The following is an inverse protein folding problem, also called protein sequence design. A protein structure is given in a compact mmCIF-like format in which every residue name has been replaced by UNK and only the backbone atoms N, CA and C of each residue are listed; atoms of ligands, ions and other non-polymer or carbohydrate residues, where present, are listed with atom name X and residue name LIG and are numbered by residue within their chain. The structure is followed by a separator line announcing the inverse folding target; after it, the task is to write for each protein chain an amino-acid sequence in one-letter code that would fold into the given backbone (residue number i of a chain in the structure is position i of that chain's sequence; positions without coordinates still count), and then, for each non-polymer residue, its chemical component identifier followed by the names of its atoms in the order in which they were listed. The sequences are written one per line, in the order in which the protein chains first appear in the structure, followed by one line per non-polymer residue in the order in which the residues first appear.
data_IF_866313295923
#
_entry.id   IF_866313295923
#
_cell.length_a   1.000
_cell.length_b   1.000
_cell.length_c   1.000
_cell.angle_alpha   90.00
_cell.angle_beta   90.00
_cell.angle_gamma   90.00
#
_symmetry.space_group_name_H-M   'P 1'
#
loop_
_entity.id
_entity.type
_entity.pdbx_description
1 polymer ?
#
# COMPACT_ATOMS: atom_id res chain seq x y z
N UNK A 1 15.38 -23.92 -2.51
CA UNK A 1 14.88 -22.69 -2.10
C UNK A 1 14.19 -22.24 -3.02
N UNK A 2 13.11 -22.29 -3.28
CA UNK A 2 12.10 -22.09 -4.51
C UNK A 2 11.90 -20.10 -3.80
N UNK A 3 12.16 -19.38 -5.26
CA UNK A 3 11.84 -18.26 -5.53
C UNK A 3 10.53 -17.66 -6.41
N UNK A 4 9.77 -17.41 -5.72
CA UNK A 4 8.75 -16.77 -6.37
C UNK A 4 8.57 -15.23 -6.61
N UNK A 5 9.27 -14.86 -7.52
CA UNK A 5 9.43 -13.03 -8.42
C UNK A 5 7.56 -12.91 -8.36
N UNK A 6 7.23 -12.36 -8.07
CA UNK A 6 5.85 -12.08 -8.70
C UNK A 6 6.12 -10.57 -8.96
N UNK A 7 6.14 -10.01 -9.76
CA UNK A 7 6.09 -8.68 -9.88
C UNK A 7 4.62 -8.29 -10.28
N UNK A 8 3.95 -7.41 -9.74
CA UNK A 8 2.19 -7.35 -9.72
C UNK A 8 2.37 -5.75 -10.91
N UNK A 9 2.82 -5.89 -12.24
CA UNK A 9 2.76 -4.83 -13.15
C UNK A 9 1.48 -4.57 -13.19
N UNK A 10 1.06 -3.54 -13.11
CA UNK A 10 0.01 -2.53 -13.75
C UNK A 10 0.34 -2.22 -15.35
N UNK A 11 -0.23 -2.96 -16.21
CA UNK A 11 -0.24 -2.33 -17.88
C UNK A 11 -1.02 -1.03 -17.51
N UNK A 12 -0.29 -0.19 -18.05
CA UNK A 12 -0.58 1.45 -18.97
C UNK A 12 -0.80 1.08 -20.10
N UNK A 13 -1.25 0.66 -21.14
CA UNK A 13 -1.28 0.81 -22.63
C UNK A 13 -1.09 2.58 -23.00
N UNK A 14 -0.60 3.29 -23.34
CA UNK A 14 -0.58 4.44 -23.69
C UNK A 14 0.78 4.99 -24.27
N UNK A 15 0.85 5.21 -25.73
CA UNK A 15 1.68 5.64 -26.28
C UNK A 15 1.16 7.13 -26.68
N UNK A 16 2.15 7.71 -26.24
CA UNK A 16 2.16 9.19 -26.63
C UNK A 16 3.70 9.89 -26.68
N UNK A 17 3.45 10.42 -27.57
CA UNK A 17 5.09 11.17 -28.17
C UNK A 17 5.21 12.93 -27.47
N UNK A 18 6.35 13.30 -27.39
CA UNK A 18 6.73 14.82 -27.28
C UNK A 18 6.06 15.36 -26.50
N UNK A 19 6.73 16.09 -25.70
CA UNK A 19 6.69 17.96 -25.54
C UNK A 19 7.16 17.90 -24.23
N UNK A 20 7.95 18.86 -24.27
CA UNK A 20 8.67 19.72 -23.28
C UNK A 20 7.73 20.79 -22.56
N UNK A 21 6.89 20.88 -21.18
CA UNK A 21 6.60 22.45 -21.14
C UNK A 21 6.62 22.19 -19.23
N UNK A 22 7.29 23.17 -18.89
CA UNK A 22 7.29 23.57 -17.82
C UNK A 22 6.24 24.61 -17.17
N UNK A 23 5.78 24.02 -16.06
CA UNK A 23 4.88 24.77 -15.48
C UNK A 23 5.27 24.25 -13.65
N UNK A 24 5.57 25.68 -13.45
CA UNK A 24 5.98 25.91 -12.01
C UNK A 24 4.81 25.97 -11.22
N UNK A 25 4.61 25.45 -10.28
CA UNK A 25 3.36 25.99 -8.82
C UNK A 25 4.52 26.65 -7.76
N UNK A 26 3.96 28.02 -7.65
CA UNK A 26 4.22 28.79 -6.31
C UNK A 26 3.38 28.06 -5.33
N UNK A 27 3.94 28.01 -4.34
CA UNK A 27 3.67 27.38 -2.83
C UNK A 27 3.24 29.20 -2.23
N UNK A 28 2.36 29.20 -1.96
CA UNK A 28 1.50 30.18 -0.98
C UNK A 28 2.12 29.96 0.61
N UNK A 29 3.22 30.87 1.17
CA UNK A 29 3.65 30.96 2.33
C UNK A 29 2.33 31.67 2.93
N UNK A 30 1.98 31.05 3.85
CA UNK A 30 1.20 32.14 5.11
C UNK A 30 0.98 31.21 6.05
N UNK A 31 1.63 30.96 7.23
CA UNK A 31 0.74 30.44 8.45
C UNK A 31 -0.41 31.13 8.85
N UNK A 32 -1.37 29.90 9.53
CA UNK A 32 -2.48 30.37 9.96
C UNK A 32 -3.08 28.94 11.00
N UNK A 33 -2.10 29.49 12.27
CA UNK A 33 -2.66 28.29 13.21
C UNK A 33 -3.67 28.53 14.14
N UNK A 34 -4.63 27.45 13.49
CA UNK A 34 -6.34 27.63 14.09
C UNK A 34 -6.27 26.58 15.69
N UNK A 35 -6.47 26.88 16.78
CA UNK A 35 -6.52 25.84 17.69
C UNK A 35 -7.76 25.09 17.52
N UNK A 36 -7.57 23.66 17.55
CA UNK A 36 -9.01 23.31 16.80
C UNK A 36 -9.14 22.26 15.65
N UNK A 37 -8.26 22.16 14.82
CA UNK A 37 -8.24 21.18 13.46
C UNK A 37 -7.43 19.78 14.17
N UNK A 38 -8.74 19.15 14.69
CA UNK A 38 -8.38 17.74 14.40
C UNK A 38 -7.34 17.25 13.16
N UNK A 39 -6.65 16.78 13.37
CA UNK A 39 -5.51 16.02 12.29
C UNK A 39 -6.50 15.18 11.10
N UNK A 40 -7.18 16.12 10.33
CA UNK A 40 -8.20 14.83 9.56
C UNK A 40 -7.25 14.22 8.85
N UNK A 41 -7.69 13.03 9.03
CA UNK A 41 -7.16 11.79 7.94
C UNK A 41 -7.28 12.16 6.85
N UNK A 42 -6.23 12.32 5.65
CA UNK A 42 -6.64 13.06 4.74
C UNK A 42 -7.20 11.47 4.09
N UNK A 43 -8.53 11.41 3.77
CA UNK A 43 -9.09 10.09 3.28
C UNK A 43 -8.38 9.69 1.56
N UNK A 44 -8.00 8.33 1.63
CA UNK A 44 -7.23 8.22 0.42
C UNK A 44 -5.35 8.48 0.28
N UNK A 45 -5.05 8.66 1.18
CA UNK A 45 -3.30 8.77 1.77
C UNK A 45 -3.24 7.85 2.81
N UNK A 46 -1.89 7.24 2.50
CA UNK A 46 -1.89 5.67 3.58
C UNK A 46 -0.49 4.81 2.76
N UNK A 47 -0.65 3.89 2.92
CA UNK A 47 0.56 3.19 2.33
C UNK A 47 -0.04 1.50 2.45
N UNK A 48 0.83 0.69 1.87
CA UNK A 48 0.51 -0.63 1.59
C UNK A 48 1.13 -1.24 2.87
N UNK A 49 0.24 -3.04 3.21
CA UNK A 49 0.45 -3.64 4.02
C UNK A 49 0.49 -4.70 3.30
N UNK A 50 0.87 -5.89 3.47
CA UNK A 50 1.13 -7.31 3.17
C UNK A 50 0.96 -8.18 4.24
N UNK A 51 0.00 -8.79 4.25
CA UNK A 51 -0.53 -9.97 5.25
C UNK A 51 -0.69 -11.14 4.40
N UNK A 52 0.25 -11.87 5.10
CA UNK A 52 0.48 -13.33 4.68
C UNK A 52 0.02 -14.74 5.45
N UNK A 53 -0.92 -15.57 4.65
CA UNK A 53 -2.27 -16.43 5.14
C UNK A 53 -3.31 -15.47 5.35
N UNK A 54 -3.09 -13.95 6.00
CA UNK A 54 -4.15 -13.22 6.65
C UNK A 54 -5.50 -12.95 5.13
N UNK A 55 -6.46 -12.45 6.24
CA UNK A 55 -7.22 -11.95 5.72
C UNK A 55 -7.46 -10.22 5.42
N UNK A 56 -8.37 -9.49 4.69
CA UNK A 56 -8.71 -8.25 4.66
C UNK A 56 -8.68 -7.84 5.82
N UNK A 57 -8.81 -6.99 6.52
CA UNK A 57 -9.11 -6.03 7.53
C UNK A 57 -10.28 -5.03 7.83
N UNK A 58 -11.06 -5.19 8.59
CA UNK A 58 -12.21 -4.39 8.76
C UNK A 58 -12.07 -3.00 8.80
N UNK A 59 -12.19 -1.86 8.49
CA UNK A 59 -11.77 -0.39 8.39
C UNK A 59 -11.66 0.35 9.55
N UNK A 60 -10.78 0.60 9.63
CA UNK A 60 -10.39 1.28 11.24
C UNK A 60 -9.55 0.17 12.18
N UNK A 61 -9.33 -0.88 11.96
CA UNK A 61 -8.55 -2.02 12.55
C UNK A 61 -7.16 -1.64 11.98
N UNK A 62 -5.77 -1.89 13.30
CA UNK A 62 -4.79 -1.67 13.39
C UNK A 62 -4.02 -2.83 12.65
N UNK A 63 -3.52 -2.61 11.42
CA UNK A 63 -2.70 -3.80 11.08
C UNK A 63 -1.77 -4.35 12.16
N UNK A 64 -1.56 -5.81 12.20
CA UNK A 64 -0.54 -6.03 13.52
C UNK A 64 0.94 -6.04 13.17
N UNK A 65 1.58 -5.44 14.06
CA UNK A 65 3.12 -6.08 13.66
C UNK A 65 3.40 -7.04 14.66
N UNK A 66 3.75 -7.91 12.93
CA UNK A 66 3.78 -9.44 13.27
C UNK A 66 4.78 -10.01 11.86
N UNK A 67 5.30 -11.09 12.03
CA UNK A 67 6.32 -11.58 10.81
C UNK A 67 5.49 -11.66 10.08
N UNK A 68 4.35 -12.12 9.92
CA UNK A 68 3.32 -12.29 8.43
C UNK A 68 2.34 -10.97 8.01
N UNK A 69 2.94 -9.57 8.55
CA UNK A 69 2.58 -8.60 8.20
C UNK A 69 3.96 -7.57 7.77
N UNK A 70 3.59 -7.08 6.49
CA UNK A 70 5.17 -6.53 6.18
C UNK A 70 4.47 -5.26 6.17
N UNK A 71 5.04 -3.88 6.20
CA UNK A 71 4.67 -2.56 6.30
C UNK A 71 5.49 -1.77 5.37
N UNK A 72 5.34 -1.31 4.15
CA UNK A 72 5.47 -0.54 2.93
C UNK A 72 5.45 1.16 3.12
N UNK A 73 5.40 1.23 4.60
CA UNK A 73 5.58 2.82 5.02
C UNK A 73 6.58 3.98 3.91
N UNK A 74 7.92 3.58 3.03
CA UNK A 74 8.58 3.97 2.63
C UNK A 74 8.23 3.74 1.31
N UNK A 75 7.55 4.08 0.82
CA UNK A 75 7.02 3.70 -0.76
C UNK A 75 7.55 2.83 -1.70
N UNK A 76 7.99 1.76 -0.64
CA UNK A 76 8.25 -0.13 -1.46
C UNK A 76 6.82 -0.41 -2.70
N UNK A 77 7.53 -0.38 -3.49
CA UNK A 77 6.14 -0.92 -4.24
C UNK A 77 6.26 -2.92 -4.74
N UNK A 78 7.73 -3.17 -4.01
CA UNK A 78 7.94 -4.68 -4.30
C UNK A 78 8.36 -5.78 -3.42
N UNK A 79 8.66 -6.47 -2.88
CA UNK A 79 9.24 -7.28 -1.71
C UNK A 79 9.83 -8.79 -2.47
N UNK A 80 10.84 -9.15 -1.84
CA UNK A 80 11.05 -10.95 -1.78
C UNK A 80 10.57 -11.37 -0.42
N UNK A 81 10.04 -12.44 -0.78
CA UNK A 81 8.73 -13.40 -0.14
C UNK A 81 10.00 -15.05 -0.34
N UNK A 82 9.66 -15.49 0.97
CA UNK A 82 10.19 -17.15 1.57
C UNK A 82 9.15 -17.16 2.10
N UNK A 83 8.80 -18.46 1.50
CA UNK A 83 7.33 -18.73 2.01
C UNK A 83 7.99 -20.53 2.46
N UNK A 84 7.13 -21.20 2.95
CA UNK A 84 7.50 -22.73 3.20
C UNK A 84 6.64 -23.35 1.96
N UNK A 85 6.78 -24.65 1.20
CA UNK A 85 5.78 -25.25 0.58
C UNK A 85 4.86 -25.18 0.63
N UNK A 86 3.06 -25.24 -0.38
CA UNK A 86 2.11 -25.24 -0.06
C UNK A 86 1.10 -23.79 -0.32
N UNK A 87 -0.30 -24.32 -0.26
CA UNK A 87 -0.86 -23.23 -0.90
C UNK A 87 -1.13 -21.67 0.93
N UNK A 88 -0.33 -20.81 -0.69
CA UNK A 88 -0.49 -18.92 0.70
C UNK A 88 -1.64 -17.90 0.15
N UNK A 89 -2.15 -17.45 0.96
CA UNK A 89 -2.88 -16.25 0.91
C UNK A 89 -2.15 -15.30 1.15
N UNK A 90 -1.74 -14.63 -0.01
CA UNK A 90 -1.10 -12.93 0.01
C UNK A 90 -2.48 -11.73 -0.41
N UNK A 91 -2.86 -10.80 1.27
CA UNK A 91 -3.14 -10.06 1.31
C UNK A 91 -2.36 -8.56 1.02
N UNK A 92 -2.75 -7.74 0.14
CA UNK A 92 -2.29 -6.51 0.24
C UNK A 92 -3.53 -5.38 0.48
N UNK A 93 -3.18 -5.03 1.73
CA UNK A 93 -4.37 -4.38 2.81
C UNK A 93 -4.01 -2.46 2.69
N UNK A 94 -4.59 -1.57 1.71
CA UNK A 94 -4.15 0.04 2.21
C UNK A 94 -4.43 0.19 3.10
N UNK A 95 -3.87 1.15 4.14
CA UNK A 95 -4.29 1.53 5.39
C UNK A 95 -3.63 2.92 5.73
N UNK A 96 -3.96 4.05 6.47
CA UNK A 96 -3.73 5.03 6.74
C UNK A 96 -1.97 5.07 7.20
N UNK A 97 -1.63 6.42 7.68
CA UNK A 97 -0.34 6.73 8.51
C UNK A 97 -0.41 5.90 9.46
N UNK A 98 -1.26 5.74 10.14
CA UNK A 98 -1.51 4.49 11.73
C UNK A 98 -1.38 3.77 11.48
N UNK A 99 -1.16 2.89 10.37
CA UNK A 99 -1.29 1.37 10.17
C UNK A 99 -2.72 0.84 10.73
N UNK A 100 -4.41 1.90 10.30
CA UNK A 100 -5.27 1.74 10.62
C UNK A 100 -5.74 1.10 9.17
N UNK A 101 -6.36 0.12 8.76
CA UNK A 101 -6.76 -0.55 7.40
C UNK A 101 -7.73 0.57 6.66
N UNK A 102 -8.01 1.20 5.72
CA UNK A 102 -9.16 1.48 4.97
C UNK A 102 -10.06 1.00 4.78
N UNK A 103 -10.15 -0.73 4.92
CA UNK A 103 -11.16 -1.74 4.76
C UNK A 103 -10.98 -2.91 3.83
N UNK A 104 -11.76 -3.99 3.68
CA UNK A 104 -11.43 -4.95 2.40
C UNK A 104 -12.16 -4.21 1.32
N UNK A 105 -12.97 -3.02 1.30
CA UNK A 105 -12.91 -2.17 -0.39
C UNK A 105 -11.54 -1.99 -1.01
N UNK A 106 -10.60 -1.51 -0.14
CA UNK A 106 -8.84 -0.93 -0.14
C UNK A 106 -7.96 -2.47 -0.11
N UNK A 107 -8.64 -3.24 -0.44
CA UNK A 107 -7.58 -4.65 -0.26
C UNK A 107 -7.64 -5.38 -1.52
N UNK A 108 -6.18 -6.37 -1.59
CA UNK A 108 -6.29 -7.52 -3.18
C UNK A 108 -5.91 -8.43 -2.24
N UNK A 109 -6.40 -9.21 -2.58
CA UNK A 109 -5.94 -10.54 -2.04
C UNK A 109 -5.35 -11.33 -2.87
N UNK A 110 -4.60 -12.16 -3.47
CA UNK A 110 -4.01 -13.33 -4.43
C UNK A 110 -3.84 -14.44 -3.25
N UNK A 111 -4.08 -16.16 -4.43
CA UNK A 111 -3.36 -17.19 -3.56
C UNK A 111 -2.01 -17.56 -4.91
N UNK A 112 -1.24 -17.98 -4.05
CA UNK A 112 -0.18 -18.43 -4.83
C UNK A 112 0.54 -19.80 -4.20
N UNK A 113 1.07 -20.80 -5.05
CA UNK A 113 1.51 -22.16 -4.46
C UNK A 113 3.11 -21.85 -4.82
N UNK A 114 3.43 -22.70 -3.74
CA UNK A 114 5.12 -22.40 -3.30
C UNK A 114 5.36 -24.05 -4.04
N UNK A 115 6.27 -24.85 -4.36
CA UNK A 115 6.96 -25.95 -4.73
C UNK A 115 7.74 -26.08 -4.05
#
# INVERSE_FOLDING_TARGET
MARASHVLRRSVSGEAAGGAASHGWSAPRRLGYSPGQVWRRRSGTGHHHLLIDGKPLPKGEVVPATDKSLHFGKGQTETDLTLPPGDHTLTLQFGDGAHRSYGPEMSKTITVHVK
#
